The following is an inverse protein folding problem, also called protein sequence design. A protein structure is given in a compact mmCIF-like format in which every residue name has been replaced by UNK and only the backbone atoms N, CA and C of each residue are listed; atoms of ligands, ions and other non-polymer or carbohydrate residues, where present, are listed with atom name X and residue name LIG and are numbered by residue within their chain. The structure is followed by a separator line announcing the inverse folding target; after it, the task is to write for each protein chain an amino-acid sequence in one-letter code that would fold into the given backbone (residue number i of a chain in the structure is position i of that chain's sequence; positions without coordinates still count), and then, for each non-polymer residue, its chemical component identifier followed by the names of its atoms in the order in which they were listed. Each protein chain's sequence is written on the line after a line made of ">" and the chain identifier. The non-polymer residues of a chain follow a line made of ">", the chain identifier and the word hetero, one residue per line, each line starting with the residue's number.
data_IF_076856853590
#
_entry.id   IF_076856853590
#
_cell.length_a   1.000
_cell.length_b   1.000
_cell.length_c   1.000
_cell.angle_alpha   90.00
_cell.angle_beta   90.00
_cell.angle_gamma   90.00
#
_symmetry.space_group_name_H-M   'P 1'
#
loop_
_entity.id
_entity.type
_entity.pdbx_description
1 polymer ?
#
# COMPACT_ATOMS: atom_id res chain seq x y z
N UNK A 1 27.17 2.79 1.59
CA UNK A 1 26.52 3.22 2.10
C UNK A 1 25.56 3.95 2.13
N UNK A 2 25.30 3.78 1.89
CA UNK A 2 24.28 4.28 1.99
C UNK A 2 23.11 4.33 1.86
N UNK A 3 22.91 3.69 1.70
CA UNK A 3 21.83 3.25 2.09
C UNK A 3 20.94 3.23 3.30
N UNK A 4 21.05 3.54 4.06
CA UNK A 4 20.81 4.05 5.54
C UNK A 4 20.01 5.55 4.68
N UNK A 5 20.14 6.05 4.15
CA UNK A 5 19.21 6.73 3.92
C UNK A 5 18.01 6.76 3.48
N UNK A 6 18.34 5.40 2.44
CA UNK A 6 17.32 5.52 1.75
C UNK A 6 15.68 4.55 2.79
N UNK A 7 16.72 4.14 3.39
CA UNK A 7 15.83 3.70 4.45
C UNK A 7 15.01 4.06 5.74
N UNK A 8 15.18 5.54 5.70
CA UNK A 8 14.82 6.47 6.52
C UNK A 8 13.64 5.90 6.58
N UNK A 9 12.81 5.62 5.87
CA UNK A 9 11.11 5.55 5.67
C UNK A 9 10.53 6.09 4.96
N UNK A 10 9.02 6.45 4.75
CA UNK A 10 7.73 7.02 4.11
C UNK A 10 6.95 8.36 5.25
N UNK A 11 7.01 9.16 4.60
CA UNK A 11 5.39 9.64 5.79
C UNK A 11 4.20 9.16 4.65
N UNK A 12 3.52 8.43 5.70
CA UNK A 12 2.07 8.59 4.80
C UNK A 12 0.93 9.82 5.57
N UNK A 13 0.66 10.48 4.88
CA UNK A 13 -0.19 11.59 5.66
C UNK A 13 -1.43 10.86 5.76
N UNK A 14 -2.14 11.77 7.12
CA UNK A 14 -3.24 11.43 8.02
C UNK A 14 -4.20 11.14 7.04
N UNK A 15 -4.44 11.72 5.76
CA UNK A 15 -5.67 11.82 4.60
C UNK A 15 -5.45 10.22 4.00
N UNK A 16 -4.37 9.96 3.84
CA UNK A 16 -4.06 8.89 3.03
C UNK A 16 -3.99 7.64 4.00
N UNK A 17 -3.67 7.17 5.13
CA UNK A 17 -4.03 6.78 6.10
C UNK A 17 -5.44 6.17 6.02
N UNK A 18 -6.32 7.43 6.44
CA UNK A 18 -7.42 6.71 7.13
C UNK A 18 -7.96 6.72 5.31
N UNK A 19 -8.10 6.81 4.56
CA UNK A 19 -8.30 6.02 3.20
C UNK A 19 -8.45 5.03 3.21
N UNK A 20 -6.85 4.78 2.82
CA UNK A 20 -6.79 3.10 3.06
C UNK A 20 -7.72 2.24 3.95
N UNK A 21 -7.44 2.47 5.45
CA UNK A 21 -8.24 2.34 6.28
C UNK A 21 -9.67 1.95 5.99
N UNK A 22 -10.41 2.62 5.45
CA UNK A 22 -11.82 3.13 4.96
C UNK A 22 -12.25 2.05 4.35
N UNK A 23 -11.15 2.04 3.18
CA UNK A 23 -11.59 1.73 1.87
C UNK A 23 -11.03 0.03 2.42
N UNK A 24 -9.96 -0.75 3.08
CA UNK A 24 -10.01 -1.67 3.98
C UNK A 24 -11.51 -2.41 4.32
N UNK A 25 -12.20 -1.64 5.26
CA UNK A 25 -12.88 -1.95 5.74
C UNK A 25 -14.26 -2.23 5.23
N UNK A 26 -14.39 -0.99 3.96
CA UNK A 26 -15.69 -1.70 3.30
C UNK A 26 -15.86 -2.53 2.35
N UNK A 27 -14.35 -2.62 2.42
CA UNK A 27 -14.12 -4.11 1.32
C UNK A 27 -14.55 -5.49 1.90
N UNK A 28 -14.17 -5.68 3.25
CA UNK A 28 -14.13 -6.50 3.98
C UNK A 28 -14.82 -7.54 3.85
N UNK A 29 -15.25 -8.84 3.93
CA UNK A 29 -14.06 -9.63 3.91
C UNK A 29 -12.66 -10.17 2.56
N UNK A 30 -13.16 -9.21 1.72
CA UNK A 30 -12.54 -8.90 0.48
C UNK A 30 -11.24 -8.26 0.42
N UNK A 31 -10.06 -8.77 -0.34
CA UNK A 31 -8.63 -7.94 -0.40
C UNK A 31 -9.62 -6.27 -1.06
N UNK A 32 -8.93 -5.45 -0.41
CA UNK A 32 -9.00 -3.91 -1.26
C UNK A 32 -7.78 -3.82 -1.87
N UNK A 33 -7.75 -2.58 -3.04
CA UNK A 33 -6.46 -2.53 -3.79
C UNK A 33 -6.80 -1.13 -3.95
N UNK A 34 -5.77 -0.45 -4.03
CA UNK A 34 -5.38 1.19 -4.80
C UNK A 34 -4.09 1.40 -5.37
N UNK A 35 -3.68 2.57 -5.52
CA UNK A 35 -2.38 3.79 -5.57
C UNK A 35 -2.04 4.13 -4.62
N UNK A 36 -0.61 4.56 -4.45
CA UNK A 36 -0.21 5.65 -3.73
C UNK A 36 0.16 6.73 -4.17
N UNK A 37 -0.28 8.00 -3.94
CA UNK A 37 -0.06 9.22 -4.71
C UNK A 37 0.86 10.29 -3.71
N UNK A 38 1.68 10.68 -4.03
CA UNK A 38 3.21 11.23 -3.38
C UNK A 38 4.18 11.66 -3.98
N UNK A 39 5.28 12.24 -2.95
CA UNK A 39 6.13 12.77 -3.80
C UNK A 39 7.47 13.10 -2.85
N UNK A 40 8.73 13.15 -2.58
CA UNK A 40 9.67 13.54 -1.92
C UNK A 40 9.49 12.32 -0.45
N UNK A 41 9.36 10.95 -0.72
CA UNK A 41 9.25 10.51 0.56
C UNK A 41 8.24 10.16 1.32
N UNK A 42 7.25 11.24 0.51
CA UNK A 42 5.73 10.97 1.32
C UNK A 42 4.54 10.81 0.61
N UNK A 43 3.93 10.11 0.95
CA UNK A 43 2.67 9.12 0.73
C UNK A 43 1.51 10.00 1.16
N UNK A 44 0.93 11.29 -0.36
CA UNK A 44 -0.30 12.31 0.42
C UNK A 44 -2.04 11.97 0.35
N UNK A 45 -1.91 10.83 -1.02
CA UNK A 45 -3.28 10.65 -1.09
C UNK A 45 -3.45 9.44 -1.13
N UNK A 46 -4.27 8.70 -1.35
CA UNK A 46 -4.83 7.10 -1.58
C UNK A 46 -5.61 7.32 -2.77
N UNK A 47 -5.81 6.33 -3.54
CA UNK A 47 -6.67 6.45 -5.14
C UNK A 47 -6.73 5.24 -5.04
N UNK A 48 -8.45 4.97 -4.22
CA UNK A 48 -8.74 3.48 -4.26
C UNK A 48 -9.30 2.77 -5.91
N UNK A 49 -9.06 1.79 -5.97
CA UNK A 49 -9.33 1.07 -7.05
C UNK A 49 -10.01 -0.31 -7.01
N UNK A 50 -10.50 -0.82 -8.05
CA UNK A 50 -11.26 -1.59 -8.77
C UNK A 50 -10.46 -2.89 -8.21
N UNK A 51 -10.68 -4.22 -7.79
CA UNK A 51 -9.98 -5.35 -7.74
C UNK A 51 -10.52 -6.45 -8.79
N UNK A 52 -10.10 -6.53 -9.72
CA UNK A 52 -10.24 -7.30 -10.08
C UNK A 52 -10.48 -8.52 -10.63
N UNK A 53 -9.61 -9.18 -9.21
CA UNK A 53 -9.02 -10.43 -9.13
C UNK A 53 -10.76 -11.37 -8.48
N UNK A 54 -10.71 -12.39 -8.79
CA UNK A 54 -12.31 -13.20 -8.32
C UNK A 54 -11.99 -13.62 -7.15
N UNK A 55 -10.84 -13.97 -6.65
CA UNK A 55 -10.22 -14.56 -5.29
C UNK A 55 -10.64 -13.56 -4.32
N UNK A 56 -11.38 -13.49 -3.16
CA UNK A 56 -11.38 -12.66 -2.32
C UNK A 56 -9.88 -12.73 -1.45
N UNK A 57 -9.06 -13.20 -1.72
CA UNK A 57 -8.17 -13.54 -0.69
C UNK A 57 -6.52 -12.56 -1.80
N UNK A 58 -6.77 -12.25 -2.90
CA UNK A 58 -6.14 -11.66 -3.94
C UNK A 58 -6.12 -10.57 -4.29
N UNK A 59 -5.37 -9.99 -5.33
CA UNK A 59 -5.95 -8.25 -5.43
C UNK A 59 -5.07 -8.60 -7.06
N UNK A 60 -6.00 -7.84 -7.73
CA UNK A 60 -5.24 -7.49 -9.44
C UNK A 60 -5.81 -6.01 -9.42
N UNK A 61 -5.28 -4.94 -9.82
CA UNK A 61 -5.34 -3.57 -9.55
C UNK A 61 -6.13 -2.76 -10.99
N UNK A 62 -7.30 -3.21 -11.23
CA UNK A 62 -8.15 -3.22 -12.27
C UNK A 62 -7.03 -1.74 -13.03
N UNK A 63 -6.62 -2.23 -14.31
CA UNK A 63 -5.75 -1.34 -14.99
C UNK A 63 -5.95 0.63 -15.66
N UNK A 64 -7.70 0.43 -15.87
CA UNK A 64 -7.98 1.55 -15.92
C UNK A 64 -7.99 2.28 -14.75
N UNK A 65 -7.87 1.97 -13.11
CA UNK A 65 -7.58 3.02 -12.28
C UNK A 65 -6.18 3.19 -11.96
N UNK A 66 -5.55 2.38 -12.56
CA UNK A 66 -4.19 2.43 -12.27
C UNK A 66 -3.69 3.78 -13.60
N UNK A 67 -4.52 3.94 -14.64
CA UNK A 67 -4.22 4.85 -15.67
C UNK A 67 -4.78 6.11 -14.76
N UNK A 68 -5.96 6.05 -14.38
CA UNK A 68 -6.73 6.94 -13.87
C UNK A 68 -5.93 7.62 -12.63
N UNK A 69 -5.16 6.96 -12.26
CA UNK A 69 -4.49 7.52 -10.77
C UNK A 69 -3.20 8.52 -11.09
N UNK A 70 -2.77 7.34 -12.52
CA UNK A 70 -1.89 8.14 -12.84
C UNK A 70 -1.65 9.81 -13.72
N UNK A 71 -3.14 10.32 -13.73
CA UNK A 71 -3.60 10.94 -14.34
C UNK A 71 -4.00 12.15 -13.13
N UNK A 72 -4.48 11.45 -12.05
CA UNK A 72 -4.70 12.13 -10.80
C UNK A 72 -3.55 13.25 -10.12
N UNK A 73 -2.54 12.10 -10.10
CA UNK A 73 -1.39 12.19 -9.70
C UNK A 73 -0.39 13.36 -10.12
N UNK A 74 -0.46 13.57 -11.40
CA UNK A 74 -0.17 14.45 -12.41
C UNK A 74 -0.62 15.84 -12.29
N UNK A 75 -2.14 15.58 -12.24
CA UNK A 75 -2.96 16.91 -12.04
C UNK A 75 -2.61 17.90 -11.07
N UNK A 76 -2.15 17.08 -10.03
CA UNK A 76 -2.07 17.12 -8.30
C UNK A 76 -0.50 17.64 -8.17
N UNK A 77 0.41 17.32 -9.60
CA UNK A 77 2.25 17.67 -9.22
C UNK A 77 2.94 16.35 -8.66
N UNK A 78 2.01 15.38 -8.68
CA UNK A 78 2.77 14.48 -7.88
C UNK A 78 2.80 13.34 -8.98
N UNK A 79 2.86 12.35 -7.91
CA UNK A 79 3.35 10.57 -9.36
C UNK A 79 2.47 9.68 -8.41
N UNK A 80 2.28 8.56 -8.94
CA UNK A 80 1.87 6.86 -8.44
C UNK A 80 3.28 6.77 -7.85
N UNK A 81 3.52 6.14 -6.46
CA UNK A 81 4.63 5.73 -5.78
C UNK A 81 5.06 4.54 -5.31
N UNK A 82 3.44 4.53 -5.15
CA UNK A 82 2.87 2.79 -4.89
C UNK A 82 1.56 2.35 -4.68
N UNK A 83 1.59 0.84 -4.40
CA UNK A 83 0.28 0.35 -4.18
C UNK A 83 -0.01 -0.12 -2.84
N UNK A 84 -1.55 -0.04 -2.36
CA UNK A 84 -1.77 -0.46 -1.13
C UNK A 84 -2.71 -1.52 -1.66
N UNK A 85 -3.02 -2.63 -0.19
CA UNK A 85 -3.87 -3.62 -0.62
C UNK A 85 -4.10 -4.15 0.92
N UNK A 86 -5.14 -4.62 1.33
CA UNK A 86 -5.56 -5.13 2.65
C UNK A 86 -5.12 -6.75 2.39
N UNK A 87 -4.86 -6.97 4.03
CA UNK A 87 -5.41 -8.40 4.87
C UNK A 87 -6.30 -8.50 5.81
N UNK A 88 -7.85 -8.82 5.74
CA UNK A 88 -8.65 -9.17 6.02
C UNK A 88 -8.38 -9.70 7.46
N UNK A 89 -7.67 -10.64 7.40
CA UNK A 89 -7.26 -11.39 8.57
C UNK A 89 -6.21 -12.28 8.52
N UNK A 90 -4.83 -11.25 8.10
CA UNK A 90 -3.53 -11.84 8.50
C UNK A 90 -2.93 -10.30 8.69
N UNK A 91 -1.72 -10.60 8.62
CA UNK A 91 -0.81 -9.13 9.38
C UNK A 91 -0.22 -8.77 8.09
N UNK A 92 0.37 -7.66 8.60
CA UNK A 92 0.54 -6.43 7.24
C UNK A 92 1.53 -6.76 7.10
N UNK A 93 1.93 -7.97 6.21
CA UNK A 93 3.06 -8.23 5.96
C UNK A 93 2.77 -9.47 4.57
N UNK A 94 3.56 -9.08 3.49
CA UNK A 94 3.33 -10.01 2.06
C UNK A 94 3.12 -11.51 2.28
N UNK A 95 2.59 -12.20 1.38
CA UNK A 95 2.00 -13.11 1.60
C UNK A 95 2.87 -13.67 0.42
N UNK A 96 3.29 -15.42 0.52
CA UNK A 96 4.07 -15.63 -0.61
C UNK A 96 3.64 -15.14 -1.72
N UNK A 97 2.34 -15.13 -2.29
CA UNK A 97 1.34 -14.99 -3.45
C UNK A 97 2.21 -12.89 -4.01
N UNK A 98 2.22 -11.92 -2.64
CA UNK A 98 1.86 -10.90 -2.55
C UNK A 98 3.49 -10.93 -3.20
N UNK A 99 4.35 -11.73 -2.87
CA UNK A 99 5.62 -11.22 -3.49
C UNK A 99 5.82 -11.95 -4.65
N UNK A 100 5.21 -12.98 -5.17
CA UNK A 100 5.35 -13.67 -6.17
C UNK A 100 4.71 -12.46 -7.77
N UNK A 101 3.67 -11.70 -7.23
CA UNK A 101 2.82 -11.29 -8.02
C UNK A 101 3.60 -9.68 -8.16
N UNK A 102 4.40 -9.55 -7.22
CA UNK A 102 4.66 -7.73 -7.56
C UNK A 102 5.55 -7.84 -8.54
N UNK A 103 5.06 -6.75 -9.15
CA UNK A 103 5.51 -6.70 -10.48
C UNK A 103 6.45 -5.29 -10.68
N UNK A 104 6.19 -4.50 -9.88
CA UNK A 104 6.71 -3.03 -9.74
C UNK A 104 7.71 -2.73 -8.51
N UNK A 105 8.93 -2.88 -9.16
CA UNK A 105 10.31 -2.66 -8.01
C UNK A 105 9.84 -1.53 -7.56
N UNK A 106 9.66 -0.50 -8.27
CA UNK A 106 10.03 1.12 -7.85
C UNK A 106 9.07 1.46 -6.83
N UNK A 107 8.04 0.47 -7.30
CA UNK A 107 6.56 1.26 -6.04
C UNK A 107 7.02 0.64 -4.81
N UNK A 108 6.29 1.50 -3.90
CA UNK A 108 6.18 1.03 -2.39
C UNK A 108 4.65 0.21 -2.48
N UNK A 109 4.90 -0.93 -1.32
CA UNK A 109 3.99 -1.72 -1.31
C UNK A 109 3.62 -1.47 -0.10
N UNK A 110 2.16 -0.94 0.27
CA UNK A 110 1.45 -0.84 1.39
C UNK A 110 0.75 -2.07 1.71
N UNK A 111 0.63 -2.68 2.89
CA UNK A 111 -0.48 -3.88 3.12
C UNK A 111 -0.93 -3.01 4.62
N UNK A 112 -2.51 -3.06 4.46
CA UNK A 112 -3.43 -2.79 5.66
C UNK A 112 -3.91 -3.63 6.33
N UNK A 113 -3.69 -4.04 7.78
CA UNK A 113 -4.12 -5.17 8.13
C UNK A 113 -5.52 -4.94 9.04
N UNK A 114 -6.70 -5.38 8.86
CA UNK A 114 -7.54 -5.67 9.78
C UNK A 114 -8.01 -6.74 10.70
N UNK A 115 -6.15 -7.79 11.24
CA UNK A 115 -6.51 -8.49 11.97
C UNK A 115 -7.04 -7.84 13.36
N UNK A 116 -7.49 -8.33 14.71
CA UNK A 116 -7.81 -7.62 15.31
C UNK A 116 -6.63 -7.43 16.22
N UNK A 117 -5.43 -8.38 16.31
CA UNK A 117 -4.22 -8.31 17.03
C UNK A 117 -3.24 -7.00 16.60
N UNK A 118 -3.56 -6.81 15.20
CA UNK A 118 -2.62 -5.88 14.53
C UNK A 118 -2.94 -4.42 14.83
N UNK A 119 -4.32 -4.15 16.05
CA UNK A 119 -4.53 -2.83 16.43
C UNK A 119 -3.98 -2.86 17.99
N UNK A 120 -3.18 -3.86 18.45
CA UNK A 120 -2.12 -3.71 19.76
C UNK A 120 -1.29 -2.79 20.01
N UNK A 121 -0.94 -3.32 19.10
CA UNK A 121 0.70 -2.06 18.15
C UNK A 121 0.31 -0.50 17.85
N UNK A 122 -1.00 -0.40 17.90
CA UNK A 122 -1.42 0.98 17.27
C UNK A 122 -1.29 1.00 15.93
N UNK A 123 -1.21 1.75 15.53
CA UNK A 123 -1.23 2.32 13.78
C UNK A 123 0.00 1.48 13.15
N UNK A 124 0.98 1.45 13.92
CA UNK A 124 2.50 0.62 13.52
C UNK A 124 2.49 -0.85 13.29
N UNK A 125 1.16 -1.28 13.93
CA UNK A 125 0.44 -2.74 13.75
C UNK A 125 -0.73 -2.94 12.48
N UNK A 126 -1.15 -1.70 12.46
CA UNK A 126 -1.84 -1.64 10.89
C UNK A 126 -1.55 -1.81 10.29
N UNK A 127 -0.74 -0.94 9.40
CA UNK A 127 -0.13 -0.64 8.01
C UNK A 127 1.48 -0.58 7.89
N UNK A 128 2.16 -1.49 7.27
CA UNK A 128 3.41 -2.11 6.60
C UNK A 128 3.85 -1.76 5.27
N UNK A 129 4.70 -1.31 4.88
CA UNK A 129 5.47 -0.98 4.32
C UNK A 129 6.71 -1.96 3.84
N UNK A 130 6.72 -1.97 2.36
CA UNK A 130 7.65 -3.14 1.97
C UNK A 130 8.16 -2.59 0.49
N UNK A 131 9.44 -2.51 -0.04
CA UNK A 131 10.25 -2.79 -1.42
C UNK A 131 10.11 -4.27 -1.78
N UNK A 132 9.78 -4.74 -2.77
CA UNK A 132 9.27 -6.14 -3.20
C UNK A 132 10.02 -6.13 -4.70
N UNK A 133 11.10 -6.44 -4.76
CA UNK A 133 11.91 -6.43 -5.80
C UNK A 133 12.82 -8.09 -5.82
N UNK A 134 12.58 -8.72 -7.12
CA UNK A 134 12.60 -10.48 -7.80
C UNK A 134 12.70 -11.73 -6.36
N UNK A 135 11.71 -11.34 -5.66
CA UNK A 135 11.62 -11.81 -4.36
C UNK A 135 12.69 -11.85 -3.40
N UNK A 136 13.09 -10.48 -2.96
CA UNK A 136 13.50 -9.82 -2.07
C UNK A 136 12.53 -8.79 -1.07
N UNK A 137 12.37 -8.70 0.13
CA UNK A 137 11.44 -8.06 0.82
C UNK A 137 12.01 -7.42 1.29
N UNK A 138 12.05 -5.78 1.19
CA UNK A 138 12.56 -4.99 2.41
C UNK A 138 11.62 -4.30 2.92
N UNK A 139 11.63 -4.35 4.38
CA UNK A 139 10.62 -3.21 5.34
C UNK A 139 11.03 -1.54 5.01
N UNK A 140 10.32 -1.34 5.77
CA UNK A 140 10.40 0.37 5.68
C UNK A 140 9.18 0.82 6.49
N UNK A 141 9.82 1.96 7.46
CA UNK A 141 8.97 2.30 8.12
C UNK A 141 8.23 3.68 7.54
N UNK A 142 6.91 3.49 8.14
CA UNK A 142 5.98 4.09 8.14
C UNK A 142 5.78 4.89 9.11
N UNK A 143 6.07 6.53 9.28
CA UNK A 143 5.19 7.39 9.66
C UNK A 143 3.86 8.18 9.17
N UNK A 144 2.94 7.97 10.09
CA UNK A 144 1.51 8.73 9.88
C UNK A 144 1.90 10.21 10.62
N UNK A 145 1.34 10.93 9.91
CA UNK A 145 1.67 12.34 10.03
C UNK A 145 0.20 12.74 9.10
#
# INVERSE_FOLDING_TARGET
>A
MVREIEDSGMVVLREAFDTILQHAESESPCECCGLLLGRNGKIESAFPARNDSQDPSRYRVNPEDHFSAIHSARALGSQVVGVYHSHPNSKAAPSATDIAEANYPDYLYVIVSLRSDSFTDGEAGIMGGFWIRDGSVTSVDLRIE
#
